data_IF_853299544303
#
_entry.id   IF_853299544303
#
_cell.length_a   1.000
_cell.length_b   1.000
_cell.length_c   1.000
_cell.angle_alpha   90.00
_cell.angle_beta   90.00
_cell.angle_gamma   90.00
#
_symmetry.space_group_name_H-M   'P 1'
#
loop_
_entity.id
_entity.type
_entity.pdbx_description
1 polymer ?
#
# COMPACT_ATOMS: atom_id res chain seq x y z
N UNK A 1 15.21 -7.67 11.42
CA UNK A 1 15.84 -6.65 10.34
C UNK A 1 14.57 -6.36 9.27
N UNK A 2 14.07 -5.43 9.06
CA UNK A 2 13.08 -5.21 7.79
C UNK A 2 13.24 -3.56 7.05
N UNK A 3 12.13 -3.52 6.22
CA UNK A 3 12.19 -2.20 5.50
C UNK A 3 10.89 -2.11 5.35
N UNK A 4 10.27 -0.98 4.99
CA UNK A 4 9.27 -0.35 4.23
C UNK A 4 9.58 0.65 2.83
N UNK A 5 8.78 -0.22 1.71
CA UNK A 5 8.99 0.56 0.55
C UNK A 5 7.61 1.37 0.39
N UNK A 6 7.93 2.49 -0.26
CA UNK A 6 6.58 3.33 -0.19
C UNK A 6 7.21 4.72 -1.37
N UNK A 7 5.59 5.46 -2.08
CA UNK A 7 5.75 6.21 -2.76
C UNK A 7 4.62 6.87 -2.16
N UNK A 8 4.74 8.51 -3.22
CA UNK A 8 3.47 9.44 -2.72
C UNK A 8 2.45 9.20 -4.06
N UNK A 9 1.53 8.99 -3.52
CA UNK A 9 -0.09 9.58 -4.53
C UNK A 9 -0.86 10.79 -4.46
N UNK A 10 -2.06 10.47 -4.87
CA UNK A 10 -2.91 11.57 -4.40
C UNK A 10 -4.19 11.42 -4.38
N UNK A 11 -4.99 11.69 -3.44
CA UNK A 11 -6.41 11.30 -3.59
C UNK A 11 -7.32 12.66 -4.18
N UNK A 12 -7.70 12.67 -5.32
CA UNK A 12 -9.22 13.61 -5.79
C UNK A 12 -10.01 13.67 -5.09
N UNK A 13 -10.49 13.04 -4.01
CA UNK A 13 -11.70 13.18 -2.73
C UNK A 13 -11.32 14.08 -2.02
N UNK A 14 -10.21 13.84 -1.22
CA UNK A 14 -9.57 14.64 -0.51
C UNK A 14 -9.10 15.58 -0.92
N UNK A 15 -8.52 16.33 -2.14
CA UNK A 15 -7.72 17.03 -2.61
C UNK A 15 -6.40 16.92 -1.91
N UNK A 16 -5.88 16.24 -1.54
CA UNK A 16 -4.56 16.11 -0.57
C UNK A 16 -3.88 14.97 -1.08
N UNK A 17 -2.74 15.06 -1.18
CA UNK A 17 -1.65 13.92 -1.41
C UNK A 17 -1.55 12.63 -0.16
N UNK A 18 -1.28 11.76 -0.75
CA UNK A 18 -1.30 10.31 0.37
C UNK A 18 0.11 9.71 0.33
N UNK A 19 0.65 8.99 0.96
CA UNK A 19 1.69 7.45 0.84
C UNK A 19 0.46 6.24 0.29
N UNK A 20 1.72 5.37 -0.69
CA UNK A 20 1.09 4.45 -0.98
C UNK A 20 2.42 3.12 -0.70
N UNK A 21 2.07 2.10 0.33
CA UNK A 21 2.80 1.32 0.93
C UNK A 21 3.18 0.27 -0.04
N UNK A 22 4.43 0.31 -0.96
CA UNK A 22 4.16 -0.98 -1.74
C UNK A 22 4.66 -2.27 -1.31
N UNK A 23 5.85 -2.59 -0.54
CA UNK A 23 6.26 -3.75 0.24
C UNK A 23 6.36 -3.63 1.84
N UNK A 24 5.84 -4.05 2.77
CA UNK A 24 6.22 -4.15 4.07
C UNK A 24 6.73 -5.35 4.24
N UNK A 25 8.28 -5.94 4.92
CA UNK A 25 8.95 -7.00 5.01
C UNK A 25 9.59 -6.86 6.50
N UNK A 26 9.69 -8.11 7.07
CA UNK A 26 10.21 -8.51 8.39
C UNK A 26 10.70 -10.22 8.13
N UNK A 27 12.24 -9.83 8.20
CA UNK A 27 12.89 -11.44 8.53
C UNK A 27 12.20 -12.21 9.74
N UNK A 28 12.28 -13.48 8.95
CA UNK A 28 11.43 -14.19 10.22
C UNK A 28 12.16 -14.43 11.53
N UNK A 29 13.29 -14.31 11.45
CA UNK A 29 14.18 -14.30 12.89
C UNK A 29 13.86 -13.37 13.43
N UNK A 30 13.50 -12.20 12.93
CA UNK A 30 13.00 -10.70 13.61
C UNK A 30 11.19 -10.34 13.82
N UNK A 31 10.75 -11.38 13.46
CA UNK A 31 9.07 -11.42 14.00
C UNK A 31 8.61 -11.90 15.15
N UNK A 32 7.33 -11.27 15.14
CA UNK A 32 7.50 -11.17 17.05
C UNK A 32 7.50 -10.28 17.68
N UNK A 33 8.99 -9.23 17.27
CA UNK A 33 9.45 -8.26 18.07
C UNK A 33 8.77 -6.92 17.83
N UNK A 34 7.90 -6.66 16.82
CA UNK A 34 7.07 -5.37 16.84
C UNK A 34 7.93 -4.47 15.87
N UNK A 35 8.62 -5.05 15.16
CA UNK A 35 9.20 -4.21 14.06
C UNK A 35 8.72 -3.77 12.67
N UNK A 36 7.72 -4.46 12.58
CA UNK A 36 6.47 -4.12 11.60
C UNK A 36 5.86 -3.36 11.64
N UNK A 37 5.23 -2.63 12.88
CA UNK A 37 4.76 -1.88 13.87
C UNK A 37 5.36 -0.78 14.08
N UNK A 38 6.57 -0.94 13.89
CA UNK A 38 7.64 0.77 13.86
C UNK A 38 7.58 1.22 12.48
N UNK A 39 8.59 0.14 12.16
CA UNK A 39 8.28 0.94 10.76
C UNK A 39 6.37 1.65 9.70
N UNK A 40 5.60 0.88 10.14
CA UNK A 40 4.46 1.26 9.98
C UNK A 40 4.00 2.86 10.53
N UNK A 41 4.74 2.93 11.84
CA UNK A 41 4.35 4.24 12.50
C UNK A 41 5.24 5.49 12.19
N UNK A 42 6.67 4.65 11.54
CA UNK A 42 7.19 5.50 10.80
C UNK A 42 7.11 6.28 9.44
N UNK A 43 6.75 5.12 8.66
CA UNK A 43 5.77 5.72 7.34
C UNK A 43 4.14 6.67 8.09
N UNK A 44 3.81 6.37 9.02
CA UNK A 44 2.51 7.25 9.60
C UNK A 44 2.49 8.69 9.45
N UNK A 45 4.13 8.76 10.60
CA UNK A 45 4.81 10.01 11.20
C UNK A 45 5.12 11.15 9.55
N UNK A 46 5.63 10.17 8.91
CA UNK A 46 6.32 11.02 7.31
C UNK A 46 4.92 11.72 6.60
N UNK A 47 3.72 10.53 6.96
CA UNK A 47 2.62 11.03 6.18
C UNK A 47 1.88 12.37 6.63
N UNK A 48 2.22 12.53 7.70
CA UNK A 48 1.45 13.49 8.88
C UNK A 48 2.19 14.81 9.08
N UNK A 49 3.38 14.36 8.59
CA UNK A 49 4.86 15.40 8.13
C UNK A 49 4.86 16.12 7.10
N UNK A 50 4.18 15.40 6.11
CA UNK A 50 4.04 15.44 4.81
C UNK A 50 1.99 16.19 4.50
N UNK A 51 1.60 16.31 5.01
CA UNK A 51 -0.19 16.50 5.20
C UNK A 51 -0.57 15.68 4.19
N UNK A 52 -0.19 14.80 4.65
CA UNK A 52 -0.82 13.50 3.75
C UNK A 52 -2.27 13.30 4.39
N UNK A 53 -3.25 13.11 3.40
CA UNK A 53 -4.49 12.50 3.73
C UNK A 53 -4.41 10.97 4.64
N UNK A 54 -3.95 10.21 3.84
CA UNK A 54 -4.50 8.65 3.71
C UNK A 54 -2.43 7.95 3.72
N UNK A 55 -2.58 7.06 4.36
CA UNK A 55 -1.71 6.05 3.74
C UNK A 55 -2.15 4.62 3.19
N UNK A 56 -2.08 4.12 2.13
CA UNK A 56 -3.01 3.01 1.20
C UNK A 56 -1.71 1.75 1.30
N UNK A 57 -2.38 0.40 1.51
CA UNK A 57 -1.57 -0.55 0.27
C UNK A 57 -2.31 -1.73 0.15
N UNK A 58 -2.15 -2.61 -0.37
CA UNK A 58 -2.07 -3.55 -0.67
C UNK A 58 -2.10 -5.33 0.75
N UNK A 59 -2.93 -6.19 0.41
CA UNK A 59 -2.64 -7.25 1.16
C UNK A 59 -3.12 -8.62 0.19
N UNK A 60 -2.30 -9.77 0.15
CA UNK A 60 -3.18 -10.42 -0.51
C UNK A 60 -3.94 -11.13 0.23
N UNK A 61 -5.23 -11.08 -0.12
CA UNK A 61 -6.76 -11.84 0.65
C UNK A 61 -6.49 -13.24 1.44
N UNK A 62 -5.24 -13.90 0.48
CA UNK A 62 -5.49 -15.60 1.65
C UNK A 62 -4.42 -15.16 2.90
N UNK A 63 -4.37 -13.80 3.50
CA UNK A 63 -2.64 -13.27 4.18
C UNK A 63 -3.21 -12.73 5.55
N UNK A 64 -4.16 -13.96 5.96
CA UNK A 64 -4.96 -13.58 6.75
C UNK A 64 -4.33 -13.34 8.10
N UNK A 65 -2.89 -13.31 8.38
CA UNK A 65 -2.22 -12.57 9.55
C UNK A 65 -2.00 -11.35 9.28
N UNK A 66 -1.25 -10.63 8.32
CA UNK A 66 -1.32 -9.69 7.92
C UNK A 66 -2.61 -9.00 7.43
N UNK A 67 -3.51 -9.12 7.28
CA UNK A 67 -4.86 -8.61 7.19
C UNK A 67 -5.38 -8.42 8.70
N UNK A 68 -4.87 -9.25 10.04
CA UNK A 68 -5.27 -9.08 11.23
C UNK A 68 -4.49 -8.30 11.81
N UNK A 69 -3.20 -8.06 11.49
CA UNK A 69 -2.26 -7.64 12.24
C UNK A 69 -2.71 -5.87 11.47
N UNK A 70 -2.60 -5.71 10.12
CA UNK A 70 -3.11 -4.59 9.81
C UNK A 70 -4.58 -3.69 10.26
N UNK A 71 -5.79 -4.62 10.79
CA UNK A 71 -6.53 -4.39 11.38
C UNK A 71 -6.64 -4.07 12.74
N UNK A 72 -5.41 -4.33 13.52
CA UNK A 72 -5.02 -4.58 14.93
C UNK A 72 -4.18 -2.98 15.07
N UNK A 73 -4.43 -2.30 13.83
CA UNK A 73 -3.59 -0.65 13.82
C UNK A 73 -4.79 0.10 13.47
N UNK A 74 -5.53 -0.25 13.21
CA UNK A 74 -7.26 0.53 12.66
C UNK A 74 -7.35 0.57 11.11
N UNK A 75 -6.36 -0.03 10.11
CA UNK A 75 -6.75 -0.20 8.78
C UNK A 75 -8.14 -0.61 9.13
N UNK A 76 -8.36 -0.07 7.48
CA UNK A 76 -10.01 -0.72 7.05
C UNK A 76 -9.59 -1.30 5.39
N UNK A 77 -10.16 -2.25 5.43
CA UNK A 77 -10.38 -2.85 3.64
C UNK A 77 -11.80 -1.84 3.25
N UNK A 78 -10.71 -1.44 2.12
CA UNK A 78 -12.10 -0.55 1.05
C UNK A 78 -12.81 -1.59 -0.14
N UNK A 79 -13.72 -2.37 0.92
CA UNK A 79 -14.83 -3.17 0.03
C UNK A 79 -15.63 -2.90 -0.77
N UNK A 80 -15.52 -1.30 -1.46
CA UNK A 80 -16.31 -1.34 -2.95
C UNK A 80 -14.61 -0.94 -3.88
N UNK A 81 -13.76 -1.36 -3.69
CA UNK A 81 -12.77 -1.01 -4.68
C UNK A 81 -12.30 -2.31 -5.26
N UNK A 82 -11.69 -2.00 -6.37
CA UNK A 82 -11.24 -3.22 -7.22
C UNK A 82 -10.25 -3.07 -8.07
N UNK A 83 -9.12 -3.63 -7.56
CA UNK A 83 -7.35 -3.26 -8.41
C UNK A 83 -7.13 -3.77 -9.59
N UNK A 84 -7.54 -3.68 -10.53
CA UNK A 84 -7.41 -3.81 -12.05
C UNK A 84 -5.71 -3.53 -12.49
N UNK A 85 -5.23 -4.65 -13.33
CA UNK A 85 -3.85 -4.82 -13.78
C UNK A 85 -4.12 -5.12 -15.36
N UNK A 86 -3.69 -3.69 -16.10
CA UNK A 86 -3.45 -4.26 -17.47
C UNK A 86 -1.56 -4.47 -17.72
N UNK A 87 -1.51 -5.59 -18.39
CA UNK A 87 -0.08 -5.83 -18.13
C UNK A 87 0.22 -6.76 -19.42
N UNK A 88 1.74 -6.70 -19.86
CA UNK A 88 2.21 -7.69 -21.26
C UNK A 88 1.48 -7.29 -22.37
N UNK A 89 1.07 -8.53 -23.10
CA UNK A 89 0.26 -8.07 -24.30
C UNK A 89 -0.75 -7.14 -24.73
N UNK A 90 -1.61 -7.51 -23.70
CA UNK A 90 -2.86 -6.29 -23.43
C UNK A 90 -2.63 -5.13 -23.16
N UNK A 91 -1.44 -4.44 -22.74
CA UNK A 91 -0.99 -3.10 -22.76
C UNK A 91 -0.23 -2.90 -23.79
N UNK A 92 0.04 -3.57 -24.09
CA UNK A 92 1.17 -3.33 -26.05
C UNK A 92 -0.15 -3.35 -26.55
N UNK A 93 -1.19 -3.76 -26.72
CA UNK A 93 -2.03 -3.54 -27.83
C UNK A 93 -2.92 -2.29 -27.30
N UNK A 94 -2.94 -1.66 -26.19
CA UNK A 94 -3.51 -0.78 -25.99
C UNK A 94 -2.87 0.27 -26.21
N UNK A 95 -1.50 0.28 -26.41
CA UNK A 95 -0.88 1.70 -26.22
C UNK A 95 -0.49 1.65 -27.84
N UNK A 96 -0.60 0.94 -28.65
CA UNK A 96 -0.74 0.49 -30.24
C UNK A 96 -0.84 1.66 -31.04
N UNK A 97 -1.40 2.33 -31.86
CA UNK A 97 -1.75 2.96 -32.94
C UNK A 97 -3.35 2.81 -32.54
N UNK A 98 -4.37 4.16 -32.66
CA UNK A 98 -5.71 4.17 -33.13
C UNK A 98 -5.83 3.24 -34.04
N UNK A 99 -6.52 2.37 -33.91
CA UNK A 99 -7.11 1.48 -35.85
C UNK A 99 -7.89 2.36 -35.69
N UNK A 100 -8.03 3.24 -37.23
CA UNK A 100 -8.72 3.66 -37.93
C UNK A 100 -9.79 2.65 -38.14
#
# INVERSE_FOLDING_TARGET
VGFALYFQNFSTFTGRPGLYLEDLYVTPQARGRGIGRQLLRHLARVAIERRCARVDWAALAWNTSAIAFYRGLGAQPLEDWRVFRLTGAPLEQLAGPDGG
#
